data_IF_986817672966
#
_entry.id   IF_986817672966
#
_cell.length_a   1.000
_cell.length_b   1.000
_cell.length_c   1.000
_cell.angle_alpha   90.00
_cell.angle_beta   90.00
_cell.angle_gamma   90.00
#
_symmetry.space_group_name_H-M   'P 1'
#
loop_
_entity.id
_entity.type
_entity.pdbx_description
1 polymer ?
#
# COMPACT_ATOMS: atom_id res chain seq x y z
N UNK A 1 8.36 17.24 6.43
CA UNK A 1 8.47 15.75 6.12
C UNK A 1 9.61 15.59 5.74
N UNK A 2 9.85 13.81 6.57
CA UNK A 2 11.45 13.61 5.79
C UNK A 2 10.81 12.20 4.93
N UNK A 3 11.91 12.19 3.65
CA UNK A 3 11.76 11.00 2.79
C UNK A 3 12.07 9.37 3.77
N UNK A 4 11.37 8.20 3.57
CA UNK A 4 11.42 7.05 4.05
C UNK A 4 11.08 5.96 2.64
N UNK A 5 11.74 4.73 3.13
CA UNK A 5 11.75 3.62 1.99
C UNK A 5 13.07 3.07 2.18
N UNK A 6 13.25 2.12 1.75
CA UNK A 6 14.50 1.40 1.45
C UNK A 6 14.97 1.38 -0.14
N UNK A 7 13.83 1.00 -0.99
CA UNK A 7 14.21 0.94 -2.36
C UNK A 7 13.45 2.17 -2.73
N UNK A 8 12.04 2.36 -2.99
CA UNK A 8 11.28 3.75 -3.23
C UNK A 8 11.38 4.81 -2.16
N UNK A 9 11.59 5.90 -2.91
CA UNK A 9 11.25 7.33 -1.67
C UNK A 9 10.33 7.95 -1.69
N UNK A 10 9.66 7.72 -0.03
CA UNK A 10 8.21 8.35 0.23
C UNK A 10 7.69 9.23 1.49
N UNK A 11 7.14 10.09 1.07
CA UNK A 11 6.80 11.15 2.61
C UNK A 11 5.92 9.51 3.49
N UNK A 12 5.19 8.79 2.64
CA UNK A 12 4.18 7.46 3.71
C UNK A 12 5.29 6.85 4.21
N UNK A 13 4.32 5.97 5.40
CA UNK A 13 5.41 4.86 6.06
C UNK A 13 5.51 4.27 5.34
N UNK A 14 6.74 3.45 4.84
CA UNK A 14 7.15 2.13 4.68
C UNK A 14 6.86 0.67 4.76
N UNK A 15 6.83 -0.42 4.46
CA UNK A 15 6.36 -1.90 5.01
C UNK A 15 7.10 -2.63 4.41
N UNK A 16 7.75 -3.58 5.09
CA UNK A 16 8.71 -4.18 4.37
C UNK A 16 8.14 -5.65 4.45
N UNK A 17 8.29 -6.97 3.56
CA UNK A 17 8.28 -7.99 3.97
C UNK A 17 8.33 -8.92 4.93
N UNK A 18 9.98 -8.33 5.72
CA UNK A 18 10.45 -9.08 7.21
C UNK A 18 10.03 -8.49 8.14
N UNK A 19 9.70 -6.79 7.92
CA UNK A 19 8.91 -5.95 8.88
C UNK A 19 7.24 -5.81 8.96
N UNK A 20 6.30 -6.25 8.14
CA UNK A 20 4.97 -6.61 7.78
C UNK A 20 4.66 -7.58 8.92
N UNK A 21 3.56 -6.99 9.80
CA UNK A 21 3.06 -7.92 11.16
C UNK A 21 2.11 -8.28 11.39
N UNK A 22 1.23 -8.51 12.49
CA UNK A 22 -0.76 -8.85 12.45
C UNK A 22 -0.86 -7.39 12.58
N UNK A 23 -0.50 -6.56 12.16
CA UNK A 23 -0.75 -5.25 12.60
C UNK A 23 -2.44 -5.24 11.31
N UNK A 24 -3.48 -4.46 12.16
CA UNK A 24 -4.83 -4.77 11.06
C UNK A 24 -4.48 -3.69 9.80
N UNK A 25 -4.47 -3.79 8.38
CA UNK A 25 -4.16 -3.12 7.60
C UNK A 25 -5.63 -2.95 6.81
N UNK A 26 -6.76 -1.88 5.96
CA UNK A 26 -6.90 -2.40 4.77
C UNK A 26 -6.13 -2.41 3.72
N UNK A 27 -5.92 -3.25 3.45
CA UNK A 27 -5.11 -3.95 2.00
C UNK A 27 -5.33 -2.77 0.63
N UNK A 28 -5.28 -2.08 0.08
CA UNK A 28 -5.68 -1.75 -1.26
C UNK A 28 -4.61 -1.97 -2.59
N UNK A 29 -4.81 -3.00 -3.41
CA UNK A 29 -4.21 -3.40 -4.76
C UNK A 29 -4.66 -2.58 -5.61
N UNK A 30 -3.29 -1.82 -6.02
CA UNK A 30 -3.75 -0.75 -7.02
C UNK A 30 -2.97 -1.21 -8.19
N UNK A 31 -2.58 -2.46 -8.84
CA UNK A 31 -2.45 -3.12 -9.82
C UNK A 31 -4.07 -2.85 -10.71
N UNK A 32 -3.74 -3.79 -11.92
CA UNK A 32 -4.37 -3.92 -13.12
C UNK A 32 -5.41 -4.66 -12.85
N UNK A 33 -6.88 -4.44 -12.81
CA UNK A 33 -8.08 -5.54 -12.31
C UNK A 33 -7.61 -6.68 -12.65
N UNK A 34 -7.25 -7.12 -14.29
CA UNK A 34 -7.36 -8.24 -14.47
C UNK A 34 -5.85 -8.92 -13.49
N UNK A 35 -4.94 -8.84 -13.15
CA UNK A 35 -3.87 -9.32 -12.70
C UNK A 35 -4.50 -9.46 -11.37
N UNK A 36 -5.50 -8.43 -10.29
CA UNK A 36 -5.73 -8.93 -9.33
C UNK A 36 -6.54 -10.04 -9.24
N UNK A 37 -7.62 -9.88 -10.62
CA UNK A 37 -8.36 -10.95 -10.67
C UNK A 37 -7.91 -12.58 -10.88
N UNK A 38 -6.42 -12.72 -11.39
CA UNK A 38 -5.71 -13.69 -11.41
C UNK A 38 -4.93 -14.58 -10.33
N UNK A 39 -4.46 -12.64 -9.52
CA UNK A 39 -3.98 -13.52 -7.91
C UNK A 39 -3.67 -12.20 -7.44
N UNK A 40 -4.81 -11.94 -5.77
CA UNK A 40 -4.35 -11.60 -5.08
C UNK A 40 -4.26 -11.33 -3.65
N UNK A 41 -4.10 -11.03 -2.63
CA UNK A 41 -3.54 -10.71 -1.53
C UNK A 41 -5.15 -10.97 -0.64
N UNK A 42 -5.80 -12.25 0.19
CA UNK A 42 -6.64 -12.33 0.66
C UNK A 42 -7.24 -11.41 1.21
N UNK A 43 -8.45 -10.38 1.33
CA UNK A 43 -9.17 -9.73 1.92
C UNK A 43 -8.35 -7.72 1.20
N UNK A 44 -7.86 -7.80 0.03
CA UNK A 44 -7.71 -6.86 -0.41
C UNK A 44 -8.73 -6.10 -1.40
N UNK A 45 -8.59 -4.88 -1.12
CA UNK A 45 -9.10 -4.27 -2.46
C UNK A 45 -8.89 -3.82 -3.39
N UNK A 46 -8.97 -3.57 -4.81
CA UNK A 46 -8.56 -3.48 -6.03
C UNK A 46 -8.73 -1.99 -6.08
N UNK A 47 -7.81 -1.24 -6.23
CA UNK A 47 -8.56 0.35 -6.44
C UNK A 47 -7.17 1.32 -7.37
N UNK A 48 -7.36 0.68 -8.67
CA UNK A 48 -6.34 0.79 -9.82
C UNK A 48 -5.58 2.69 -9.82
N UNK A 49 -7.46 3.44 -9.69
CA UNK A 49 -7.14 4.76 -10.19
C UNK A 49 -6.63 5.67 -8.92
N UNK A 50 -5.80 6.68 -8.88
CA UNK A 50 -5.50 7.55 -7.57
C UNK A 50 -6.63 8.75 -7.04
N UNK A 51 -7.71 8.36 -8.16
CA UNK A 51 -8.72 9.45 -8.04
C UNK A 51 -9.38 9.03 -6.56
N UNK A 52 -10.01 7.97 -6.48
CA UNK A 52 -10.67 6.81 -5.68
C UNK A 52 -10.07 6.35 -4.76
N UNK A 53 -8.28 6.30 -4.83
CA UNK A 53 -7.95 5.98 -3.72
C UNK A 53 -7.88 6.95 -2.57
N UNK A 54 -7.42 8.09 -2.86
CA UNK A 54 -6.83 9.34 -2.64
C UNK A 54 -8.13 9.88 -1.36
N UNK A 55 -9.64 9.62 -2.30
CA UNK A 55 -10.59 10.07 -2.14
C UNK A 55 -11.08 9.11 -0.24
N UNK A 56 -11.09 7.87 -0.96
CA UNK A 56 -11.22 6.59 0.12
C UNK A 56 -10.23 6.88 1.19
N UNK A 57 -9.12 7.52 0.81
CA UNK A 57 -7.86 7.51 2.29
C UNK A 57 -8.10 8.81 3.00
N UNK A 58 -8.73 9.38 2.63
CA UNK A 58 -8.76 11.08 3.41
C UNK A 58 -10.14 10.89 3.55
N UNK A 59 -10.84 9.87 3.39
CA UNK A 59 -12.44 10.14 4.14
C UNK A 59 -12.25 9.21 5.25
N UNK A 60 -11.68 7.94 5.45
CA UNK A 60 -11.17 6.95 6.34
C UNK A 60 -9.96 7.61 7.44
N UNK A 61 -9.83 8.78 8.04
CA UNK A 61 -8.37 9.20 8.65
C UNK A 61 -8.40 7.80 9.81
N UNK A 62 -9.25 7.40 10.14
CA UNK A 62 -8.95 6.44 11.67
C UNK A 62 -8.56 4.97 11.42
N UNK A 63 -8.72 4.55 9.57
CA UNK A 63 -8.71 3.48 8.91
C UNK A 63 -6.46 3.32 8.45
N UNK A 64 -5.77 2.29 8.99
CA UNK A 64 -4.50 2.19 8.22
C UNK A 64 -4.78 1.76 7.05
N UNK A 65 -4.12 2.52 5.79
CA UNK A 65 -4.21 1.98 4.83
C UNK A 65 -2.66 1.01 4.51
N UNK A 66 -2.55 0.00 3.84
CA UNK A 66 -1.37 -0.51 3.32
C UNK A 66 -1.44 -0.50 1.47
N UNK A 67 -0.76 0.32 0.90
CA UNK A 67 -1.22 0.53 -0.86
C UNK A 67 0.24 -0.67 -1.15
N UNK A 68 -0.37 -1.54 -2.44
CA UNK A 68 0.45 -1.78 -2.85
C UNK A 68 0.43 -2.27 -3.93
N UNK A 69 1.39 -2.11 -5.29
CA UNK A 69 1.54 -2.34 -6.61
C UNK A 69 2.48 -3.34 -7.32
N UNK A 70 2.99 -3.81 -8.30
CA UNK A 70 3.98 -4.14 -8.96
C UNK A 70 5.12 -4.40 -8.01
N UNK A 71 5.91 -3.13 -8.27
CA UNK A 71 6.84 -2.88 -7.51
C UNK A 71 7.18 -1.83 -6.23
N UNK A 72 5.92 -1.85 -5.62
CA UNK A 72 6.59 -0.50 -4.78
C UNK A 72 6.67 0.88 -5.31
N UNK A 73 7.08 1.20 -6.77
CA UNK A 73 7.21 2.40 -6.65
C UNK A 73 5.87 3.34 -7.56
N UNK A 74 5.13 2.85 -7.93
CA UNK A 74 3.77 3.82 -7.98
C UNK A 74 3.09 4.00 -6.61
N UNK A 75 3.43 3.40 -5.64
CA UNK A 75 2.88 3.49 -4.49
C UNK A 75 3.60 4.27 -3.76
N UNK A 76 4.61 4.38 -3.61
CA UNK A 76 5.94 5.16 -3.11
C UNK A 76 5.13 6.59 -3.50
N UNK A 77 5.37 6.65 -5.20
CA UNK A 77 5.05 8.00 -5.17
C UNK A 77 3.34 8.69 -4.49
N UNK A 78 2.47 7.36 -4.66
CA UNK A 78 1.12 7.78 -4.33
C UNK A 78 1.24 8.23 -2.46
N UNK A 79 1.65 7.45 -2.07
CA UNK A 79 2.11 7.90 -0.81
C UNK A 79 2.24 9.15 -0.58
N UNK A 80 3.11 9.90 -1.32
CA UNK A 80 3.38 11.16 -1.02
C UNK A 80 2.60 12.13 -0.92
N UNK A 81 1.81 11.76 -2.01
CA UNK A 81 0.81 12.97 -2.72
C UNK A 81 -0.12 12.90 -1.46
N UNK A 82 -0.25 11.77 -1.03
CA UNK A 82 -1.63 11.05 -0.06
C UNK A 82 -1.16 12.41 1.34
N UNK A 83 0.16 11.83 1.67
CA UNK A 83 0.98 12.26 2.74
C UNK A 83 0.94 13.98 2.80
N UNK A 84 0.97 14.69 1.44
CA UNK A 84 0.77 16.12 0.99
C UNK A 84 -0.60 16.42 0.68
N UNK A 85 -1.70 15.46 0.67
CA UNK A 85 -3.11 16.02 0.91
C UNK A 85 -3.21 15.97 2.49
N UNK A 86 -2.42 15.33 3.30
CA UNK A 86 -2.64 15.79 4.57
C UNK A 86 -3.22 14.37 5.24
N UNK A 87 -3.27 12.81 4.56
CA UNK A 87 -3.00 11.62 5.35
C UNK A 87 -2.35 11.33 6.23
N UNK A 88 -2.21 10.55 6.99
CA UNK A 88 -1.06 10.07 7.97
C UNK A 88 -1.49 8.62 8.70
N UNK A 89 -2.54 8.37 7.91
CA UNK A 89 -2.99 6.87 8.15
C UNK A 89 -2.52 5.69 6.48
N UNK A 90 -1.14 6.31 6.12
CA UNK A 90 -0.75 5.87 4.59
C UNK A 90 0.34 4.82 4.98
N UNK A 91 0.68 3.87 4.79
CA UNK A 91 1.58 2.71 4.77
C UNK A 91 1.70 2.03 2.85
N UNK A 92 2.97 2.20 2.38
CA UNK A 92 3.08 1.12 1.53
C UNK A 92 4.40 0.27 1.77
N UNK A 93 3.86 -0.79 0.43
CA UNK A 93 4.87 -1.57 0.45
C UNK A 93 6.11 -1.61 -0.35
N UNK A 94 7.18 -1.32 -0.04
CA UNK A 94 8.38 -0.93 -0.96
C UNK A 94 8.74 -2.15 -1.21
N UNK A 95 8.44 -3.07 -2.04
CA UNK A 95 8.88 -4.13 -2.42
C UNK A 95 7.96 -4.49 -3.78
N UNK A 96 8.37 -6.16 -4.09
CA UNK A 96 7.26 -6.73 -5.25
C UNK A 96 6.15 -7.06 -4.66
N UNK A 97 5.01 -7.44 -5.48
CA UNK A 97 3.61 -7.66 -5.19
C UNK A 97 4.31 -9.78 -4.56
N UNK A 98 5.38 -10.18 -5.28
CA UNK A 98 5.57 -11.41 -4.86
C UNK A 98 6.00 -11.48 -3.39
N UNK A 99 6.82 -10.39 -2.88
CA UNK A 99 7.04 -10.39 -1.79
C UNK A 99 5.67 -9.81 -0.56
N UNK A 100 4.73 -9.28 -0.88
CA UNK A 100 4.25 -8.90 0.24
C UNK A 100 2.86 -10.33 0.19
N UNK A 101 2.80 -10.99 -1.10
CA UNK A 101 2.00 -12.33 -1.38
C UNK A 101 2.57 -12.96 -0.25
N UNK A 102 3.80 -13.66 -0.46
CA UNK A 102 4.19 -14.59 0.04
C UNK A 102 4.84 -14.32 1.89
N UNK A 103 4.72 -12.72 2.21
CA UNK A 103 4.65 -12.49 3.64
C UNK A 103 3.61 -12.65 4.69
N UNK A 104 2.21 -11.73 3.53
CA UNK A 104 0.94 -12.20 4.22
C UNK A 104 0.25 -13.48 5.17
N UNK A 105 0.82 -14.65 3.91
CA UNK A 105 0.54 -15.66 4.08
C UNK A 105 0.87 -16.43 5.00
N UNK A 106 2.27 -15.89 5.42
CA UNK A 106 3.20 -16.30 6.55
C UNK A 106 2.26 -16.26 8.19
N UNK A 107 1.92 -15.13 8.14
CA UNK A 107 1.54 -14.70 8.94
C UNK A 107 -0.18 -14.52 9.57
N UNK A 108 -0.93 -15.23 8.51
CA UNK A 108 -1.87 -16.42 8.83
C UNK A 108 -1.79 -17.46 9.13
#
# INVERSE_FOLDING_TARGET
MKLQGKFNKSLANPVYADTITQREFCIIDTRMPEDYQQAHISEAENIFDFATLSQKILENPDVDFLIHCYSGHTVSVYGSHLVEMGAKNVFYFDGSFAEIYNAIQKIK
#
